data_IF_138464239815
#
_entry.id   IF_138464239815
#
_cell.length_a   1.000
_cell.length_b   1.000
_cell.length_c   1.000
_cell.angle_alpha   90.00
_cell.angle_beta   90.00
_cell.angle_gamma   90.00
#
_symmetry.space_group_name_H-M   'P 1'
#
loop_
_entity.id
_entity.type
_entity.pdbx_description
1 polymer ?
#
# COMPACT_ATOMS: atom_id res chain seq x y z
N UNK A 1 33.29 -8.09 41.26
CA UNK A 1 32.72 -7.99 39.65
C UNK A 1 32.20 -9.49 39.43
N UNK A 2 30.76 -9.21 38.99
CA UNK A 2 30.85 -10.24 38.17
C UNK A 2 29.25 -9.23 36.87
N UNK A 3 29.63 -8.93 36.13
CA UNK A 3 28.94 -8.34 34.87
C UNK A 3 28.08 -9.56 34.76
N UNK A 4 26.20 -10.07 35.49
CA UNK A 4 25.11 -10.55 35.04
C UNK A 4 24.88 -10.52 33.78
N UNK A 5 25.36 -11.20 32.47
CA UNK A 5 24.48 -10.65 30.72
C UNK A 5 22.96 -10.53 31.18
N UNK A 6 22.23 -10.04 30.85
CA UNK A 6 21.32 -9.72 30.77
C UNK A 6 20.68 -10.09 29.07
N UNK A 7 20.26 -10.72 28.76
CA UNK A 7 20.38 -11.18 27.55
C UNK A 7 18.32 -10.29 26.85
N UNK A 8 18.98 -9.40 26.37
CA UNK A 8 18.05 -8.83 25.85
C UNK A 8 16.99 -9.59 24.55
N UNK A 9 16.21 -10.28 25.32
CA UNK A 9 15.10 -10.69 24.20
C UNK A 9 14.76 -9.56 23.19
N UNK A 10 15.10 -10.23 22.29
CA UNK A 10 14.81 -9.70 21.04
C UNK A 10 13.40 -9.99 20.11
N UNK A 11 12.37 -8.64 20.70
CA UNK A 11 11.24 -8.02 20.11
C UNK A 11 11.42 -8.95 18.51
N UNK A 12 10.67 -9.98 18.08
CA UNK A 12 10.21 -10.42 16.95
C UNK A 12 8.99 -9.42 16.37
N UNK A 13 9.48 -8.39 16.10
CA UNK A 13 8.70 -7.77 15.55
C UNK A 13 7.85 -8.75 14.07
N UNK A 14 6.63 -8.95 13.89
CA UNK A 14 5.79 -10.23 13.18
C UNK A 14 6.60 -9.49 11.66
N UNK A 15 7.33 -10.26 10.36
CA UNK A 15 7.85 -10.10 9.58
C UNK A 15 6.82 -9.67 8.99
N UNK A 16 5.86 -9.26 8.77
CA UNK A 16 4.98 -8.95 7.86
C UNK A 16 5.88 -7.44 6.86
N UNK A 17 6.30 -7.05 7.09
CA UNK A 17 7.48 -6.20 6.84
C UNK A 17 8.33 -7.14 5.57
N UNK A 18 8.86 -8.34 5.95
CA UNK A 18 9.76 -8.77 4.74
C UNK A 18 8.73 -9.56 3.42
N UNK A 19 7.28 -9.17 3.52
CA UNK A 19 6.65 -10.21 2.39
C UNK A 19 5.98 -8.96 1.75
N UNK A 20 5.75 -7.66 1.86
CA UNK A 20 5.00 -6.68 1.20
C UNK A 20 6.34 -5.82 0.65
N UNK A 21 6.90 -6.53 -0.63
CA UNK A 21 8.03 -5.22 -0.96
C UNK A 21 7.65 -4.25 -0.92
N UNK A 22 7.96 -3.19 -0.47
CA UNK A 22 7.80 -1.48 -0.73
C UNK A 22 7.72 -0.95 -1.77
N UNK A 23 6.84 -1.35 -2.81
CA UNK A 23 6.54 -1.25 -4.01
C UNK A 23 5.72 0.24 -3.61
N UNK A 24 6.52 1.67 -3.70
CA UNK A 24 5.60 2.49 -4.06
C UNK A 24 4.86 2.55 -5.20
N UNK A 25 3.52 2.52 -4.97
CA UNK A 25 2.67 2.74 -6.71
C UNK A 25 2.93 4.19 -6.48
N UNK A 26 3.33 4.73 -8.19
CA UNK A 26 3.13 5.69 -8.43
C UNK A 26 1.62 6.47 -8.69
N UNK A 27 0.92 6.84 -7.84
CA UNK A 27 0.01 7.81 -7.82
C UNK A 27 0.09 8.96 -9.22
N UNK A 28 -1.53 8.61 -9.62
CA UNK A 28 -1.65 9.41 -10.54
C UNK A 28 -2.49 10.43 -9.25
N UNK A 29 -1.80 11.88 -9.75
CA UNK A 29 -2.43 13.05 -9.63
C UNK A 29 -3.92 12.91 -9.52
N UNK A 30 -5.00 13.60 -8.67
CA UNK A 30 -6.71 13.67 -8.80
C UNK A 30 -6.62 14.08 -9.98
N UNK A 31 -6.74 15.32 -10.51
CA UNK A 31 -6.75 15.83 -11.91
C UNK A 31 -6.65 14.58 -12.42
N UNK A 32 -5.64 13.67 -13.24
CA UNK A 32 -5.59 13.16 -13.96
C UNK A 32 -6.17 12.21 -13.93
N UNK A 33 -6.91 11.33 -12.98
CA UNK A 33 -7.81 10.64 -12.68
C UNK A 33 -8.97 11.05 -12.93
N UNK A 34 -9.19 12.06 -12.85
CA UNK A 34 -10.56 12.60 -12.54
C UNK A 34 -10.61 13.26 -14.49
N UNK A 35 -9.82 13.00 -14.92
CA UNK A 35 -9.84 13.36 -16.40
C UNK A 35 -9.89 12.25 -17.04
N UNK A 36 -9.18 11.17 -16.52
CA UNK A 36 -9.76 9.64 -17.28
C UNK A 36 -10.71 8.94 -16.82
N UNK A 37 -11.55 9.36 -15.45
CA UNK A 37 -12.76 8.98 -15.21
C UNK A 37 -13.70 9.69 -15.91
N UNK A 38 -13.70 11.00 -16.34
CA UNK A 38 -14.60 11.87 -16.88
C UNK A 38 -14.45 11.28 -18.55
N UNK A 39 -13.12 11.14 -19.40
CA UNK A 39 -13.32 10.19 -20.71
C UNK A 39 -13.63 8.99 -20.68
N UNK A 40 -13.70 8.56 -19.54
CA UNK A 40 -14.42 6.93 -19.58
C UNK A 40 -15.82 7.22 -19.65
N UNK A 41 -16.75 8.39 -19.61
CA UNK A 41 -18.45 8.89 -19.07
C UNK A 41 -19.10 8.77 -17.71
N UNK A 42 -18.05 8.91 -16.84
CA UNK A 42 -18.04 8.72 -15.79
C UNK A 42 -18.21 10.72 -15.28
N UNK A 43 -19.62 10.98 -15.07
CA UNK A 43 -19.89 12.13 -14.31
C UNK A 43 -20.07 12.04 -12.89
N UNK A 44 -18.30 12.70 -12.09
CA UNK A 44 -18.45 12.86 -10.79
C UNK A 44 -17.10 13.99 -10.65
N UNK A 45 -17.10 14.00 -9.69
CA UNK A 45 -16.07 15.73 -8.89
C UNK A 45 -14.85 14.99 -8.40
N UNK A 46 -14.13 15.88 -8.22
CA UNK A 46 -12.56 15.87 -7.96
C UNK A 46 -12.73 14.96 -6.64
N UNK A 47 -13.45 15.37 -5.52
CA UNK A 47 -13.31 14.45 -4.45
C UNK A 47 -13.90 12.95 -4.79
N UNK A 48 -14.89 12.71 -5.79
CA UNK A 48 -15.35 11.16 -6.08
C UNK A 48 -14.05 10.82 -6.68
N UNK A 49 -13.72 11.70 -7.64
CA UNK A 49 -12.09 10.75 -8.13
C UNK A 49 -11.11 10.67 -7.07
N UNK A 50 -10.88 11.20 -6.21
CA UNK A 50 -9.86 10.56 -5.26
C UNK A 50 -9.77 9.62 -4.52
N UNK A 51 -11.57 9.57 -3.93
CA UNK A 51 -11.90 8.16 -3.56
C UNK A 51 -12.19 6.95 -4.17
N UNK A 52 -12.10 6.82 -5.46
CA UNK A 52 -12.17 6.06 -6.05
C UNK A 52 -11.14 5.52 -6.68
N UNK A 53 -10.03 6.63 -6.73
CA UNK A 53 -8.28 6.14 -6.98
C UNK A 53 -7.74 5.66 -5.64
N UNK A 54 -8.14 5.99 -4.77
CA UNK A 54 -7.48 5.56 -3.28
C UNK A 54 -7.92 3.98 -3.10
N UNK A 55 -9.39 3.82 -3.46
CA UNK A 55 -9.55 1.98 -3.33
C UNK A 55 -9.21 1.39 -4.27
N UNK A 56 -9.11 1.85 -5.56
CA UNK A 56 -7.96 1.03 -6.37
C UNK A 56 -6.85 1.05 -6.21
N UNK A 57 -5.97 2.12 -5.73
CA UNK A 57 -4.69 1.60 -5.32
C UNK A 57 -4.74 0.05 -3.89
N UNK A 58 -5.85 0.37 -3.10
CA UNK A 58 -5.74 -0.53 -2.07
C UNK A 58 -5.85 -1.88 -2.84
N UNK A 59 -6.87 -1.65 -3.71
CA UNK A 59 -6.78 -3.63 -4.92
C UNK A 59 -5.73 -3.38 -4.97
N UNK A 60 -5.21 -3.13 -6.10
CA UNK A 60 -3.50 -3.38 -6.49
C UNK A 60 -2.42 -3.44 -5.44
N UNK A 61 -2.25 -2.86 -4.26
CA UNK A 61 -1.44 -3.43 -3.14
C UNK A 61 -1.70 -4.82 -2.98
N UNK A 62 -3.22 -4.93 -2.68
CA UNK A 62 -3.65 -6.47 -2.20
C UNK A 62 -3.34 -7.58 -2.92
N UNK A 63 -3.58 -7.09 -4.56
CA UNK A 63 -3.45 -8.10 -5.27
C UNK A 63 -2.01 -8.62 -5.58
N UNK A 64 -0.80 -7.43 -5.17
CA UNK A 64 0.56 -7.56 -5.38
C UNK A 64 0.92 -8.18 -4.45
N UNK A 65 0.43 -8.46 -3.05
CA UNK A 65 0.44 -8.54 -1.94
C UNK A 65 0.29 -10.42 -2.32
N UNK A 66 -0.93 -10.49 -2.49
CA UNK A 66 -0.93 -12.43 -3.12
C UNK A 66 -0.56 -12.69 -3.83
N UNK A 67 -0.15 -12.03 -4.98
CA UNK A 67 1.04 -12.64 -6.42
C UNK A 67 2.61 -12.40 -5.43
N UNK A 68 3.17 -12.10 -4.86
CA UNK A 68 4.08 -11.70 -4.41
C UNK A 68 4.48 -12.79 -3.15
N UNK A 69 3.46 -12.78 -2.61
CA UNK A 69 3.36 -13.78 -0.89
C UNK A 69 2.94 -14.94 -0.99
N UNK A 70 2.47 -15.32 -1.96
CA UNK A 70 2.39 -17.13 -2.72
C UNK A 70 3.43 -17.62 -2.71
N UNK A 71 3.67 -17.86 -1.59
CA UNK A 71 4.79 -19.38 -1.95
C UNK A 71 3.77 -20.86 -1.61
#
# INVERSE_FOLDING_TARGET
MNKGRVKKQATTRPKIEQYIPSIELKKIPPEKALAILKKAGYEIDQDQSEEIMAFLYIIVKLTLKEYFTSD
#
